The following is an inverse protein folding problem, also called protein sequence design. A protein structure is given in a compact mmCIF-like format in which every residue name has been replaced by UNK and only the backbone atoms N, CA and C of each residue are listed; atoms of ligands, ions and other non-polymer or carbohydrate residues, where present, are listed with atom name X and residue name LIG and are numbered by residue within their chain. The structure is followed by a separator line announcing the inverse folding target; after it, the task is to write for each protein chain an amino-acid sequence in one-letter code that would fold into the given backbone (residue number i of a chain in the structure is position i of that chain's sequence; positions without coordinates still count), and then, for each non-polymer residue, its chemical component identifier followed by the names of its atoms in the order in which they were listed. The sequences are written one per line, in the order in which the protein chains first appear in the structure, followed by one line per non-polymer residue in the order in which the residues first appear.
data_IF_659714659069
#
_entry.id   IF_659714659069
#
_cell.length_a   1.000
_cell.length_b   1.000
_cell.length_c   1.000
_cell.angle_alpha   90.00
_cell.angle_beta   90.00
_cell.angle_gamma   90.00
#
_symmetry.space_group_name_H-M   'P 1'
#
loop_
_entity.id
_entity.type
_entity.pdbx_description
1 polymer ?
#
# COMPACT_ATOMS: atom_id res chain seq x y z
N UNK A 1 -14.33 -23.65 18.06
CA UNK A 1 -13.33 -24.70 17.98
C UNK A 1 -12.75 -23.43 17.01
N UNK A 2 -11.38 -23.10 16.97
CA UNK A 2 -11.23 -21.99 15.99
C UNK A 2 -10.00 -23.45 15.39
N UNK A 3 -9.84 -22.91 14.01
CA UNK A 3 -8.46 -23.96 13.06
C UNK A 3 -6.93 -23.51 13.48
N UNK A 4 -6.31 -24.14 14.12
CA UNK A 4 -4.92 -23.87 14.66
C UNK A 4 -3.73 -23.48 13.47
N UNK A 5 -3.67 -22.18 13.15
CA UNK A 5 -2.71 -21.51 12.17
C UNK A 5 -1.64 -22.44 12.86
N UNK A 6 -1.08 -22.74 11.43
CA UNK A 6 0.26 -23.44 11.20
C UNK A 6 1.31 -22.59 11.35
N UNK A 7 2.09 -22.14 11.83
CA UNK A 7 3.09 -21.35 12.00
C UNK A 7 4.02 -21.79 10.83
N UNK A 8 4.31 -21.22 10.27
CA UNK A 8 5.06 -21.16 8.28
C UNK A 8 6.84 -21.63 9.46
N UNK A 9 7.28 -23.10 9.48
CA UNK A 9 8.14 -24.07 9.82
C UNK A 9 9.45 -22.69 9.43
N UNK A 10 10.36 -22.49 10.41
CA UNK A 10 11.48 -22.06 9.75
C UNK A 10 12.26 -22.96 8.28
N UNK A 11 12.35 -22.74 7.37
CA UNK A 11 13.01 -23.63 6.40
C UNK A 11 12.97 -23.38 5.03
N UNK A 12 12.12 -22.68 4.79
CA UNK A 12 11.95 -22.22 3.20
C UNK A 12 12.21 -20.75 3.23
N UNK A 13 13.48 -20.77 2.37
CA UNK A 13 14.47 -19.30 2.32
C UNK A 13 12.99 -18.48 2.27
N UNK A 14 13.32 -16.84 2.00
CA UNK A 14 12.65 -16.05 1.24
C UNK A 14 12.50 -16.35 -0.07
N UNK A 15 11.49 -16.49 -0.72
CA UNK A 15 11.44 -16.45 -2.20
C UNK A 15 9.89 -15.80 -2.79
N UNK A 16 9.63 -14.87 -2.85
CA UNK A 16 8.50 -14.60 -3.30
C UNK A 16 7.72 -14.77 -4.69
N UNK A 17 8.85 -14.53 -5.39
CA UNK A 17 8.74 -14.70 -6.94
C UNK A 17 7.82 -16.22 -7.31
N UNK A 18 8.78 -17.58 -6.69
CA UNK A 18 8.47 -18.70 -6.70
C UNK A 18 6.59 -19.01 -5.68
N UNK A 19 6.59 -18.26 -4.70
CA UNK A 19 5.48 -18.71 -3.91
C UNK A 19 4.46 -17.73 -4.57
N UNK A 20 4.45 -16.90 -5.81
CA UNK A 20 3.62 -16.16 -6.48
C UNK A 20 2.22 -17.68 -7.34
N UNK A 21 0.98 -17.89 -7.78
CA UNK A 21 0.73 -18.71 -8.07
C UNK A 21 0.85 -18.22 -9.52
N UNK A 22 0.27 -18.66 -10.85
CA UNK A 22 -0.26 -17.72 -11.73
C UNK A 22 -1.61 -17.50 -11.55
N UNK A 23 -1.70 -16.11 -11.97
CA UNK A 23 -2.68 -15.28 -11.98
C UNK A 23 -3.33 -14.85 -13.50
N UNK A 24 -4.71 -15.00 -13.76
CA UNK A 24 -5.49 -14.54 -14.46
C UNK A 24 -5.13 -13.00 -15.17
N UNK A 25 -4.52 -12.35 -16.07
CA UNK A 25 -4.59 -10.74 -16.52
C UNK A 25 -6.05 -10.05 -16.48
N UNK A 26 -6.64 -9.39 -15.84
CA UNK A 26 -7.84 -8.52 -16.28
C UNK A 26 -7.66 -7.27 -16.45
N UNK A 27 -8.34 -7.01 -18.46
CA UNK A 27 -7.67 -5.53 -18.49
C UNK A 27 -8.47 -4.37 -17.68
N UNK A 28 -7.80 -3.51 -17.14
CA UNK A 28 -8.63 -2.38 -15.82
C UNK A 28 -7.90 -1.00 -16.69
N UNK A 29 -8.68 -0.53 -16.41
CA UNK A 29 -8.67 0.98 -17.39
C UNK A 29 -9.28 2.35 -16.60
N UNK A 30 -8.30 2.99 -15.80
CA UNK A 30 -9.17 3.61 -14.54
C UNK A 30 -9.81 4.96 -15.66
N UNK A 31 -10.26 5.94 -15.06
CA UNK A 31 -11.53 6.64 -15.80
C UNK A 31 -10.61 7.98 -16.73
N UNK A 32 -9.60 8.18 -16.81
CA UNK A 32 -8.54 8.87 -17.23
C UNK A 32 -7.87 8.22 -18.57
N UNK A 33 -8.02 6.96 -19.24
CA UNK A 33 -7.42 5.72 -19.74
C UNK A 33 -6.10 5.15 -19.15
N UNK A 34 -6.12 5.13 -18.43
CA UNK A 34 -4.39 4.81 -17.83
C UNK A 34 -4.82 3.76 -17.61
N UNK A 35 -4.17 2.22 -18.05
CA UNK A 35 -4.01 0.52 -17.81
C UNK A 35 -3.70 0.33 -16.47
N UNK A 36 -4.36 -0.14 -15.25
CA UNK A 36 -3.95 -0.76 -14.16
C UNK A 36 -3.78 -2.24 -13.99
N UNK A 37 -2.23 -2.83 -14.32
CA UNK A 37 -2.00 -4.39 -14.30
C UNK A 37 -3.24 -4.93 -13.29
N UNK A 38 -3.96 -5.96 -13.34
CA UNK A 38 -4.45 -6.74 -12.38
C UNK A 38 -4.45 -7.81 -12.91
N UNK A 39 -4.45 -8.53 -11.56
CA UNK A 39 -3.99 -10.33 -11.72
C UNK A 39 -5.40 -10.79 -10.98
N UNK A 40 -5.69 -11.79 -11.39
CA UNK A 40 -6.74 -12.58 -10.35
C UNK A 40 -6.47 -13.96 -9.80
N UNK A 41 -6.23 -14.81 -8.88
CA UNK A 41 -5.72 -15.88 -8.48
C UNK A 41 -7.09 -16.54 -7.88
N UNK A 42 -6.78 -17.90 -7.59
CA UNK A 42 -8.01 -18.81 -7.24
C UNK A 42 -9.01 -19.35 -7.69
N UNK A 43 -9.90 -19.76 -7.30
CA UNK A 43 -11.06 -19.81 -7.46
C UNK A 43 -12.47 -18.80 -8.12
N UNK A 44 -12.81 -19.02 -9.43
CA UNK A 44 -13.10 -17.81 -10.07
C UNK A 44 -14.53 -17.82 -9.36
N UNK A 45 -15.19 -18.38 -8.68
CA UNK A 45 -16.27 -18.47 -7.68
C UNK A 45 -16.15 -17.98 -6.00
N UNK A 46 -14.79 -18.24 -6.03
CA UNK A 46 -14.63 -17.56 -4.48
C UNK A 46 -15.09 -16.39 -4.28
N UNK A 47 -15.20 -16.29 -3.00
CA UNK A 47 -15.35 -15.11 -2.14
C UNK A 47 -14.01 -13.94 -2.32
N UNK A 48 -14.58 -12.79 -3.09
CA UNK A 48 -13.59 -11.89 -3.48
C UNK A 48 -12.62 -11.09 -2.29
N UNK A 49 -11.04 -10.87 -2.68
CA UNK A 49 -10.20 -10.19 -1.76
C UNK A 49 -9.66 -9.30 -2.68
N UNK A 50 -9.25 -8.07 -2.55
CA UNK A 50 -9.01 -7.18 -2.90
C UNK A 50 -7.54 -6.94 -2.49
N UNK A 51 -6.28 -6.60 -2.96
CA UNK A 51 -5.16 -6.29 -2.33
C UNK A 51 -4.30 -5.03 -3.06
N UNK A 52 -4.54 -4.03 -2.55
CA UNK A 52 -3.58 -2.92 -2.82
C UNK A 52 -2.12 -2.49 -1.99
N UNK A 53 -1.12 -2.74 -2.66
CA UNK A 53 0.29 -2.45 -2.32
C UNK A 53 0.82 -0.92 -1.64
N UNK A 54 1.98 -0.61 -1.38
CA UNK A 54 2.24 0.53 -0.96
C UNK A 54 3.05 1.29 -2.17
N UNK A 55 3.25 2.35 -2.09
CA UNK A 55 4.29 3.30 -3.05
C UNK A 55 5.85 2.36 -2.75
N UNK A 56 5.80 2.16 -4.48
CA UNK A 56 7.20 1.41 -4.63
C UNK A 56 6.97 0.01 -5.00
N UNK A 57 5.87 -0.60 -4.71
CA UNK A 57 5.43 -1.92 -4.33
C UNK A 57 4.98 -2.23 -5.81
N UNK A 58 4.40 -3.89 -5.59
CA UNK A 58 3.47 -4.38 -6.81
C UNK A 58 2.66 -5.58 -6.64
N UNK A 59 2.25 -6.10 -7.14
CA UNK A 59 1.90 -7.44 -6.96
C UNK A 59 2.63 -8.43 -5.97
N UNK A 60 3.71 -8.66 -6.65
CA UNK A 60 4.57 -9.68 -5.64
C UNK A 60 5.11 -9.35 -4.27
N UNK A 61 4.73 -7.98 -3.82
CA UNK A 61 4.53 -8.39 -2.80
C UNK A 61 3.43 -8.78 -1.76
N UNK A 62 2.52 -8.90 -2.32
CA UNK A 62 1.69 -10.04 -1.71
C UNK A 62 1.56 -11.09 -1.71
N UNK A 63 2.88 -12.61 -2.36
CA UNK A 63 3.02 -13.19 -3.00
C UNK A 63 2.13 -14.50 -1.60
N UNK A 64 2.70 -14.41 -0.63
CA UNK A 64 2.68 -15.19 0.11
C UNK A 64 1.39 -15.31 0.78
N UNK A 65 0.37 -13.90 0.71
CA UNK A 65 -0.50 -13.37 0.85
C UNK A 65 -1.78 -14.29 -0.23
N UNK A 66 -1.39 -14.17 -1.19
CA UNK A 66 -2.03 -14.38 -2.35
C UNK A 66 -1.65 -15.89 -2.38
N UNK A 67 -0.46 -16.77 -2.28
CA UNK A 67 -0.53 -18.31 -2.13
C UNK A 67 -1.07 -18.94 -1.26
N UNK A 68 -1.65 -18.28 0.08
CA UNK A 68 -2.59 -18.91 1.02
C UNK A 68 -4.26 -18.68 0.72
N UNK A 69 -4.67 -17.60 0.36
CA UNK A 69 -5.84 -17.09 0.22
C UNK A 69 -6.69 -17.62 -1.38
N UNK A 70 -5.44 -17.50 -2.23
CA UNK A 70 -5.99 -18.69 -3.43
C UNK A 70 -6.02 -19.98 -3.46
N UNK A 71 -5.90 -20.27 -2.24
CA UNK A 71 -6.59 -21.92 -1.96
C UNK A 71 -7.95 -21.67 -1.93
N UNK A 72 -8.70 -20.58 -1.17
CA UNK A 72 -10.02 -20.89 -1.24
C UNK A 72 -10.82 -19.70 -1.33
N UNK A 73 -10.30 -18.80 -2.10
CA UNK A 73 -10.66 -17.38 -2.14
C UNK A 73 -10.32 -16.57 -3.70
N UNK A 74 -11.07 -16.19 -3.98
CA UNK A 74 -10.79 -15.40 -5.60
C UNK A 74 -10.06 -13.74 -4.61
N UNK A 75 -8.73 -13.69 -4.74
CA UNK A 75 -7.51 -12.88 -4.57
C UNK A 75 -7.48 -11.86 -5.91
N UNK A 76 -7.74 -10.59 -5.73
CA UNK A 76 -7.47 -9.94 -7.31
C UNK A 76 -6.59 -8.71 -6.86
N UNK A 77 -5.28 -8.91 -7.33
CA UNK A 77 -4.14 -7.78 -6.81
C UNK A 77 -3.85 -6.99 -8.09
N UNK A 78 -3.52 -5.57 -8.13
CA UNK A 78 -3.61 -4.47 -8.37
C UNK A 78 -2.23 -3.81 -8.98
N UNK A 79 -1.47 -3.42 -9.59
CA UNK A 79 -0.63 -2.65 -9.40
C UNK A 79 -0.59 -0.74 -9.77
N UNK A 80 -0.67 -0.44 -8.86
CA UNK A 80 -0.63 1.54 -9.09
C UNK A 80 -0.43 1.57 -10.23
N UNK A 81 -1.07 2.62 -10.64
CA UNK A 81 -0.25 3.70 -11.83
C UNK A 81 1.07 4.40 -11.87
N UNK A 82 2.05 3.59 -12.72
CA UNK A 82 3.30 4.14 -12.96
C UNK A 82 4.20 3.06 -11.45
N UNK A 83 3.77 1.64 -11.63
CA UNK A 83 4.14 0.79 -10.59
C UNK A 83 3.41 -0.82 -11.35
N UNK A 84 4.85 -1.47 -11.06
CA UNK A 84 4.69 -2.44 -11.72
C UNK A 84 4.51 -2.83 -12.99
N UNK A 85 3.58 -3.51 -13.69
CA UNK A 85 3.19 -3.39 -14.97
C UNK A 85 2.02 -2.35 -15.43
N UNK A 86 1.57 -1.98 -14.89
CA UNK A 86 0.66 -0.21 -14.85
C UNK A 86 1.49 0.54 -15.79
N UNK A 87 0.48 1.16 -16.31
CA UNK A 87 1.06 2.05 -17.45
C UNK A 87 1.35 3.40 -16.58
N UNK A 88 2.96 4.32 -16.86
CA UNK A 88 3.22 5.43 -16.37
C UNK A 88 2.10 6.39 -17.20
N UNK A 89 1.78 7.52 -16.35
CA UNK A 89 0.42 8.35 -16.46
C UNK A 89 1.65 9.35 -17.71
N UNK A 90 0.96 10.01 -18.66
CA UNK A 90 2.07 11.00 -19.57
C UNK A 90 1.33 12.42 -18.96
N UNK A 91 2.01 12.97 -18.22
CA UNK A 91 2.01 14.86 -18.12
C UNK A 91 1.93 14.65 -16.20
N UNK A 92 2.17 15.88 -16.20
CA UNK A 92 2.29 16.37 -14.96
C UNK A 92 1.32 16.19 -13.98
N UNK A 93 -0.16 16.04 -14.27
CA UNK A 93 -1.32 15.94 -13.41
C UNK A 93 -1.82 14.15 -13.48
N UNK A 94 -0.89 13.88 -13.86
CA UNK A 94 -1.10 11.88 -13.70
C UNK A 94 -1.10 11.12 -12.49
N UNK A 95 -0.78 11.88 -11.53
CA UNK A 95 -0.86 11.60 -10.30
C UNK A 95 -1.66 12.41 -9.24
N UNK A 96 -2.47 11.94 -8.82
CA UNK A 96 -3.14 12.81 -7.79
C UNK A 96 -3.95 11.59 -6.58
N UNK A 97 -4.38 12.35 -5.09
CA UNK A 97 -5.37 11.47 -4.51
C UNK A 97 -6.54 11.10 -4.79
N UNK A 98 -7.34 11.46 -6.09
CA UNK A 98 -8.76 11.28 -6.77
C UNK A 98 -8.08 10.14 -7.68
N UNK A 99 -6.77 10.53 -8.18
CA UNK A 99 -6.64 9.10 -9.15
C UNK A 99 -6.62 8.16 -8.64
N UNK A 100 -6.10 7.82 -6.99
CA UNK A 100 -6.06 6.94 -6.45
C UNK A 100 -7.03 6.32 -6.11
N UNK A 101 -7.94 6.94 -5.62
CA UNK A 101 -9.65 6.47 -5.84
C UNK A 101 -10.32 5.88 -6.91
N UNK A 102 -9.72 6.75 -7.88
CA UNK A 102 -10.79 6.39 -8.71
C UNK A 102 -10.12 4.93 -9.61
N UNK A 103 -8.63 4.74 -9.50
CA UNK A 103 -8.25 3.24 -9.93
C UNK A 103 -8.47 2.37 -9.07
N UNK A 104 -8.95 2.45 -7.75
CA UNK A 104 -9.47 1.38 -7.18
C UNK A 104 -11.00 0.69 -7.36
N UNK A 105 -11.70 2.20 -7.70
CA UNK A 105 -13.02 2.15 -7.95
C UNK A 105 -12.60 1.39 -9.48
N UNK A 106 -12.60 1.71 -10.41
CA UNK A 106 -12.14 0.96 -11.42
C UNK A 106 -11.54 -0.57 -11.80
N UNK A 107 -10.69 -1.06 -10.69
CA UNK A 107 -10.05 -2.33 -10.62
C UNK A 107 -11.39 -3.01 -10.07
N UNK A 108 -12.20 -2.56 -8.62
CA UNK A 108 -13.71 -3.17 -8.24
C UNK A 108 -14.83 -2.94 -9.30
N UNK A 109 -14.73 -2.22 -10.22
CA UNK A 109 -16.17 -2.24 -11.53
C UNK A 109 -15.64 -3.49 -12.69
N UNK A 110 -14.06 -3.87 -12.46
CA UNK A 110 -13.71 -4.28 -13.86
C UNK A 110 -13.94 -5.60 -12.88
N UNK A 111 -13.83 -6.29 -11.90
CA UNK A 111 -13.70 -7.35 -11.09
C UNK A 111 -14.34 -7.73 -10.08
N UNK A 112 -15.28 -6.84 -10.04
CA UNK A 112 -16.51 -7.34 -9.14
C UNK A 112 -17.90 -7.48 -9.99
N UNK A 113 -18.61 -8.81 -9.80
CA UNK A 113 -20.11 -8.87 -10.49
C UNK A 113 -21.23 -7.92 -10.07
N UNK A 114 -21.92 -7.78 -10.88
CA UNK A 114 -23.27 -6.23 -9.99
C UNK A 114 -23.52 -6.77 -8.85
N UNK A 115 -23.38 -6.01 -7.76
CA UNK A 115 -23.57 -6.17 -6.51
C UNK A 115 -23.01 -7.48 -5.80
N UNK A 116 -21.79 -7.36 -6.29
CA UNK A 116 -20.79 -8.23 -5.08
C UNK A 116 -20.13 -7.46 -4.26
N UNK A 117 -19.91 -7.77 -3.57
CA UNK A 117 -18.49 -7.03 -2.03
C UNK A 117 -17.44 -7.70 -1.99
N UNK A 118 -16.52 -7.25 -1.52
CA UNK A 118 -15.02 -7.76 -1.27
C UNK A 118 -15.26 -7.34 -0.03
N UNK A 119 -14.21 -8.04 0.48
CA UNK A 119 -12.80 -7.67 1.60
C UNK A 119 -12.16 -6.93 0.63
N UNK A 120 -11.28 -6.00 0.64
CA UNK A 120 -10.40 -4.80 0.27
C UNK A 120 -9.54 -4.50 1.62
N UNK A 121 -8.05 -5.11 0.94
CA UNK A 121 -7.04 -4.69 1.85
C UNK A 121 -6.01 -4.01 1.48
N UNK A 122 -5.54 -2.91 1.76
CA UNK A 122 -4.49 -2.24 1.75
C UNK A 122 -3.36 -1.15 2.43
N UNK A 123 -1.85 -1.64 1.99
CA UNK A 123 -1.02 -1.41 2.50
C UNK A 123 -0.46 -0.34 2.09
N UNK A 124 -0.25 0.90 3.26
CA UNK A 124 0.80 1.87 3.09
C UNK A 124 0.01 2.79 1.82
N UNK A 125 0.40 3.64 0.88
CA UNK A 125 -0.49 4.20 -0.01
C UNK A 125 -1.51 3.07 -0.39
N UNK A 126 -2.09 1.79 -0.70
CA UNK A 126 -3.13 1.40 -0.58
C UNK A 126 -4.26 1.24 0.09
N UNK A 127 -3.58 1.67 1.35
CA UNK A 127 -4.48 1.93 2.69
C UNK A 127 -4.91 3.66 2.53
N UNK A 128 -4.45 4.27 1.62
CA UNK A 128 -4.48 5.59 1.42
C UNK A 128 -5.52 5.11 0.30
N UNK A 129 -5.09 4.78 -0.75
CA UNK A 129 -6.32 4.70 -2.04
C UNK A 129 -8.00 3.79 -0.95
N UNK A 130 -7.82 3.21 0.00
CA UNK A 130 -9.25 2.63 0.26
C UNK A 130 -10.33 3.82 0.98
N UNK A 131 -8.83 4.70 1.73
CA UNK A 131 -9.83 5.66 2.81
C UNK A 131 -9.99 6.42 1.82
N UNK A 132 -9.25 7.57 0.87
CA UNK A 132 -9.65 8.10 -0.11
C UNK A 132 -10.86 8.21 -0.69
N UNK A 133 -11.11 6.38 -1.76
CA UNK A 133 -12.10 6.02 -2.30
C UNK A 133 -13.57 6.30 -1.48
N UNK A 134 -12.99 5.91 -0.06
CA UNK A 134 -14.86 6.02 0.78
C UNK A 134 -14.92 7.39 0.82
N UNK A 135 -14.14 8.23 1.03
CA UNK A 135 -14.02 9.85 1.22
C UNK A 135 -14.92 10.21 -0.14
N UNK A 136 -14.36 9.73 -1.11
CA UNK A 136 -15.31 10.61 -2.54
C UNK A 136 -16.04 9.55 -2.63
N UNK A 137 -16.39 7.95 -2.44
CA UNK A 137 -17.28 7.37 -3.12
C UNK A 137 -18.45 6.95 -2.10
N UNK A 138 -18.73 7.77 -1.14
CA UNK A 138 -19.17 7.12 -0.19
C UNK A 138 -20.26 6.23 -0.62
N UNK A 139 -21.18 6.29 -1.56
CA UNK A 139 -22.17 5.43 -1.35
C UNK A 139 -22.27 4.04 -2.32
N UNK A 140 -20.71 3.79 -2.58
CA UNK A 140 -19.43 2.68 -3.41
C UNK A 140 -19.00 1.55 -1.95
N UNK A 141 -18.97 2.43 -1.26
CA UNK A 141 -18.72 1.75 0.48
C UNK A 141 -19.57 0.42 0.53
N UNK A 142 -21.03 1.06 0.71
CA UNK A 142 -21.97 -0.01 1.35
C UNK A 142 -21.98 -1.42 0.02
N UNK A 143 -22.46 -0.77 -1.20
CA UNK A 143 -22.08 -1.34 -2.41
C UNK A 143 -20.91 -2.43 -2.85
N UNK A 144 -20.01 -2.56 -2.83
CA UNK A 144 -18.26 -3.05 -3.14
C UNK A 144 -17.75 -3.72 -1.97
N UNK A 145 -17.73 -2.84 -0.60
CA UNK A 145 -16.71 -3.68 0.52
C UNK A 145 -17.94 -3.88 1.49
N UNK A 146 -17.35 -4.98 2.09
CA UNK A 146 -17.80 -5.75 3.03
C UNK A 146 -17.34 -5.84 4.14
N UNK A 147 -15.79 -5.51 4.39
CA UNK A 147 -15.08 -5.20 5.31
C UNK A 147 -13.23 -4.65 4.65
N UNK A 148 -12.81 -3.76 4.97
CA UNK A 148 -11.66 -3.21 4.51
C UNK A 148 -10.57 -3.70 6.13
N UNK A 149 -9.26 -3.86 5.28
CA UNK A 149 -8.10 -4.06 6.02
C UNK A 149 -6.96 -2.60 5.93
N UNK A 150 -6.24 -2.07 6.48
CA UNK A 150 -5.43 -0.97 6.45
C UNK A 150 -4.80 -1.23 7.27
N UNK A 151 -3.56 -1.53 6.38
CA UNK A 151 -1.95 -1.91 7.28
C UNK A 151 -1.26 -1.25 6.90
N UNK A 152 -0.61 -0.82 7.91
CA UNK A 152 0.94 0.12 8.18
C UNK A 152 0.71 1.57 7.20
N UNK A 153 -0.79 2.53 7.65
CA UNK A 153 -1.17 3.11 6.84
C UNK A 153 -1.37 4.63 7.44
N UNK A 154 -1.76 5.88 6.61
CA UNK A 154 -2.04 6.74 7.55
C UNK A 154 -2.85 7.94 6.41
N UNK A 155 -4.20 8.68 6.96
CA UNK A 155 -5.02 9.67 6.47
C UNK A 155 -4.35 10.80 6.70
N UNK A 156 -3.34 11.23 6.83
CA UNK A 156 -2.48 12.66 7.36
C UNK A 156 -1.44 12.55 8.53
N UNK A 157 -0.95 13.43 8.64
CA UNK A 157 0.68 14.31 9.15
C UNK A 157 1.62 13.20 8.71
N UNK A 158 1.81 12.60 7.70
CA UNK A 158 2.69 12.47 6.66
C UNK A 158 4.26 12.53 7.27
N UNK A 159 4.60 13.39 7.08
CA UNK A 159 5.76 14.32 7.29
C UNK A 159 5.89 14.42 8.56
N UNK A 160 4.99 14.95 9.67
CA UNK A 160 5.16 14.88 10.82
C UNK A 160 5.55 13.98 11.81
N UNK A 161 5.10 12.48 11.59
CA UNK A 161 5.37 11.53 12.26
C UNK A 161 6.09 10.50 11.66
N UNK A 162 7.24 10.85 10.18
CA UNK A 162 8.32 10.49 9.98
C UNK A 162 9.35 10.15 10.87
N UNK A 163 10.08 8.87 11.16
CA UNK A 163 11.25 8.78 12.52
C UNK A 163 12.40 8.47 11.76
N UNK A 164 12.82 9.20 10.58
CA UNK A 164 14.06 8.45 9.87
C UNK A 164 14.88 9.69 9.43
N UNK A 165 14.45 10.92 10.15
CA UNK A 165 15.32 12.29 10.26
C UNK A 165 15.88 12.49 11.83
N UNK A 166 17.14 12.86 12.03
CA UNK A 166 18.16 12.86 13.19
C UNK A 166 17.50 14.30 13.34
N UNK A 167 16.48 14.87 13.31
CA UNK A 167 16.23 16.41 13.25
C UNK A 167 15.62 16.36 14.74
N UNK A 168 15.88 17.10 16.01
CA UNK A 168 15.24 17.20 16.86
C UNK A 168 13.58 17.75 16.72
N UNK A 169 11.99 17.17 17.54
CA UNK A 169 11.45 17.77 17.44
C UNK A 169 10.78 19.20 17.42
N UNK A 170 11.67 19.88 18.33
CA UNK A 170 11.99 21.15 18.53
C UNK A 170 12.05 22.11 17.60
N UNK A 171 12.63 21.73 16.27
CA UNK A 171 12.77 21.79 14.82
C UNK A 171 11.56 20.99 13.97
N UNK A 172 10.19 21.60 14.16
CA UNK A 172 9.20 20.68 13.52
C UNK A 172 9.15 21.16 12.08
N UNK A 173 9.00 22.55 12.24
CA UNK A 173 9.04 23.24 10.88
C UNK A 173 9.86 23.25 9.64
N UNK A 174 11.79 22.80 9.95
CA UNK A 174 12.60 22.15 9.65
C UNK A 174 12.60 21.46 8.90
N UNK A 175 12.08 20.46 10.32
CA UNK A 175 12.13 18.97 10.06
C UNK A 175 11.07 18.14 8.99
N UNK A 176 9.62 18.89 8.78
CA UNK A 176 9.28 18.41 7.71
C UNK A 176 9.43 19.10 6.44
N UNK A 177 10.23 20.09 6.20
CA UNK A 177 10.81 20.30 5.14
C UNK A 177 11.95 20.06 4.70
N UNK A 178 12.34 19.44 5.26
CA UNK A 178 13.81 18.36 5.22
C UNK A 178 13.31 16.94 4.65
N UNK A 179 12.13 16.62 5.64
CA UNK A 179 11.61 14.98 4.85
C UNK A 179 11.05 15.19 3.49
N UNK A 180 10.16 16.59 3.67
CA UNK A 180 8.98 16.13 1.91
C UNK A 180 10.18 16.28 1.40
N UNK A 181 11.21 17.28 1.44
CA UNK A 181 12.80 17.86 -0.04
C UNK A 181 12.90 16.03 0.10
N UNK A 182 13.39 15.65 0.79
CA UNK A 182 14.37 14.62 1.08
C UNK A 182 13.24 13.18 0.12
N UNK A 183 12.26 13.11 0.32
CA UNK A 183 11.46 12.09 -0.21
C UNK A 183 11.08 12.37 -1.69
N UNK A 184 10.64 13.60 -1.69
CA UNK A 184 10.77 13.94 -3.49
C UNK A 184 11.97 13.93 -4.16
N UNK A 185 13.01 14.38 -4.08
CA UNK A 185 14.17 14.27 -4.53
C UNK A 185 14.70 13.12 -4.87
N UNK A 186 14.79 12.26 -3.71
CA UNK A 186 14.62 10.56 -3.61
C UNK A 186 13.89 10.04 -4.25
N UNK A 187 12.52 10.20 -4.60
CA UNK A 187 11.39 9.32 -4.85
C UNK A 187 11.71 9.87 -6.46
N UNK A 188 12.16 10.85 -7.21
CA UNK A 188 12.33 11.42 -9.02
C UNK A 188 13.60 11.20 -8.96
N UNK A 189 14.82 10.73 -8.16
CA UNK A 189 16.00 10.25 -8.67
C UNK A 189 16.22 9.28 -9.29
N UNK A 190 17.17 9.45 -10.49
CA UNK A 190 17.38 8.26 -11.34
C UNK A 190 18.32 6.95 -10.39
N UNK A 191 17.80 6.71 -10.21
CA UNK A 191 19.19 5.18 -9.39
C UNK A 191 20.46 4.56 -10.23
N UNK A 192 21.26 5.10 -10.58
CA UNK A 192 22.85 5.08 -10.85
C UNK A 192 23.13 3.58 -9.77
N UNK A 193 24.47 2.95 -11.11
CA UNK A 193 23.90 1.44 -10.22
C UNK A 193 25.53 1.62 -8.92
N UNK A 194 25.84 2.36 -9.19
CA UNK A 194 27.51 3.05 -8.62
C UNK A 194 26.37 3.67 -6.98
N UNK A 195 25.51 3.84 -7.02
CA UNK A 195 24.78 4.65 -5.43
C UNK A 195 24.10 3.03 -4.83
N UNK A 196 24.55 1.68 -5.56
CA UNK A 196 23.53 0.95 -4.58
C UNK A 196 23.29 0.31 -2.96
N UNK A 197 24.61 0.54 -2.80
CA UNK A 197 24.62 0.25 -1.32
C UNK A 197 24.38 1.81 -0.45
N UNK A 198 24.16 2.60 -0.70
CA UNK A 198 23.74 3.76 0.07
C UNK A 198 22.39 3.83 -0.04
N UNK A 199 21.64 3.82 -1.59
CA UNK A 199 20.55 3.78 -1.69
C UNK A 199 19.53 1.93 -0.76
N UNK A 200 20.33 1.23 -0.85
CA UNK A 200 19.58 -0.19 -0.21
C UNK A 200 19.97 0.33 1.33
N UNK A 201 20.92 0.55 1.27
CA UNK A 201 20.65 1.06 2.88
C UNK A 201 19.57 2.02 3.72
N UNK A 202 19.37 3.07 2.48
CA UNK A 202 18.03 3.69 2.54
C UNK A 202 16.81 2.98 2.97
N UNK A 203 16.91 2.44 1.75
CA UNK A 203 15.47 1.62 2.07
C UNK A 203 14.90 0.77 2.87
N UNK A 204 16.45 -0.10 3.20
CA UNK A 204 16.05 -1.08 4.50
C UNK A 204 15.77 -0.67 5.36
N UNK A 205 16.35 1.36 6.27
CA UNK A 205 16.04 1.44 7.00
C UNK A 205 14.58 2.13 7.20
N UNK A 206 14.26 2.21 5.74
CA UNK A 206 12.94 3.28 6.32
C UNK A 206 11.78 2.19 5.74
N UNK A 207 11.75 1.41 5.14
CA UNK A 207 11.05 0.33 4.29
C UNK A 207 10.81 -1.23 5.35
N UNK A 208 11.71 -1.29 5.45
CA UNK A 208 11.60 -2.68 6.02
C UNK A 208 12.24 -3.21 7.54
N UNK A 209 12.99 -1.73 8.22
CA UNK A 209 13.61 -1.81 9.49
C UNK A 209 15.33 -2.48 9.32
N UNK A 210 16.16 -2.14 10.49
CA UNK A 210 16.98 -2.37 10.70
C UNK A 210 17.67 -3.73 11.13
N UNK A 211 16.59 -4.76 11.59
CA UNK A 211 16.92 -6.57 11.75
C UNK A 211 16.29 -7.12 11.19
N UNK A 212 16.12 -6.48 9.48
CA UNK A 212 15.09 -7.24 8.44
C UNK A 212 16.06 -8.09 7.88
N UNK A 213 15.54 -9.34 7.11
CA UNK A 213 16.60 -10.66 6.34
C UNK A 213 17.08 -9.92 5.64
N UNK A 214 18.23 -9.92 5.50
CA UNK A 214 18.79 -9.84 3.94
C UNK A 214 18.06 -9.83 2.54
N UNK A 215 17.41 -11.08 2.37
CA UNK A 215 16.33 -10.93 1.21
C UNK A 215 15.41 -10.62 1.30
N UNK A 216 14.53 -10.04 2.13
CA UNK A 216 13.55 -8.97 2.40
C UNK A 216 14.04 -7.78 1.86
N UNK A 217 15.09 -7.34 2.49
CA UNK A 217 15.44 -6.16 2.23
C UNK A 217 16.49 -6.10 0.65
N UNK A 218 16.53 -7.05 -0.12
CA UNK A 218 16.80 -6.84 -1.30
C UNK A 218 15.46 -7.29 -2.27
N UNK A 219 14.55 -7.83 -1.93
CA UNK A 219 13.31 -7.92 -2.53
C UNK A 219 12.71 -6.61 -2.87
N UNK A 220 12.98 -5.86 -1.58
CA UNK A 220 12.19 -4.47 -1.37
C UNK A 220 13.05 -4.09 -2.15
N UNK A 221 14.03 -3.76 -2.05
CA UNK A 221 14.82 -2.66 -3.04
C UNK A 221 15.02 -3.07 -4.21
N UNK A 222 14.84 -4.13 -5.43
CA UNK A 222 14.65 -4.17 -6.64
C UNK A 222 12.97 -3.84 -6.72
N UNK A 223 11.51 -4.65 -6.04
CA UNK A 223 10.85 -3.29 -6.11
C UNK A 223 10.77 -2.13 -6.08
N UNK A 224 11.79 -1.10 -5.65
CA UNK A 224 12.05 -0.10 -5.65
C UNK A 224 12.63 0.55 -7.04
N UNK A 225 13.89 -0.36 -7.36
CA UNK A 225 14.42 0.04 -8.20
C UNK A 225 13.53 -0.08 -9.61
N UNK A 226 12.74 -1.03 -9.80
CA UNK A 226 11.84 -1.63 -10.92
C UNK A 226 10.73 -0.34 -10.97
N UNK A 227 10.50 -0.21 -10.22
CA UNK A 227 9.20 1.14 -10.26
C UNK A 227 10.23 2.51 -10.62
N UNK A 228 9.42 3.04 -12.09
CA UNK A 228 9.97 3.94 -13.33
C UNK A 228 10.03 4.92 -11.68
N UNK A 229 11.00 5.98 -12.40
CA UNK A 229 11.31 6.98 -11.65
C UNK A 229 10.24 8.44 -11.63
N UNK A 230 9.25 8.22 -12.79
CA UNK A 230 8.19 8.65 -12.79
C UNK A 230 7.04 8.26 -12.02
N UNK A 231 6.88 7.25 -11.29
CA UNK A 231 5.85 6.92 -10.75
C UNK A 231 6.45 6.81 -9.16
N UNK A 232 7.55 7.14 -9.13
CA UNK A 232 7.77 7.06 -7.45
C UNK A 232 7.88 8.20 -7.16
N UNK A 233 8.53 9.36 -8.59
CA UNK A 233 8.74 10.78 -7.79
C UNK A 233 7.01 11.65 -8.12
N UNK A 234 6.28 10.70 -8.75
CA UNK A 234 5.12 11.17 -9.11
C UNK A 234 4.06 11.09 -7.12
N UNK A 235 4.58 10.19 -6.77
CA UNK A 235 3.78 9.50 -5.83
C UNK A 235 3.95 10.24 -4.90
N UNK A 236 5.31 9.82 -4.59
CA UNK A 236 5.91 10.62 -3.43
C UNK A 236 5.62 12.53 -3.58
N UNK A 237 5.45 12.95 -4.74
CA UNK A 237 5.45 14.31 -4.29
C UNK A 237 3.86 14.15 -4.18
N UNK A 238 3.09 13.24 -4.56
CA UNK A 238 1.18 13.87 -4.39
C UNK A 238 1.23 13.14 -2.49
N UNK A 239 2.19 12.48 -1.72
CA UNK A 239 1.79 12.15 -0.35
C UNK A 239 2.23 12.78 0.11
N UNK A 240 3.41 13.87 -0.17
CA UNK A 240 4.08 14.58 0.69
C UNK A 240 2.76 15.82 0.53
N UNK A 241 2.37 16.26 -0.37
CA UNK A 241 1.77 17.42 -0.74
C UNK A 241 0.06 17.22 0.03
N UNK A 242 -0.04 16.37 -0.27
CA UNK A 242 -1.56 16.13 0.40
C UNK A 242 -1.80 15.24 2.12
N UNK A 243 -1.08 14.39 2.83
CA UNK A 243 -1.16 13.87 3.40
C UNK A 243 -0.66 15.10 5.11
N UNK A 244 -1.03 16.17 4.75
CA UNK A 244 -0.49 17.39 5.69
C UNK A 244 -1.67 16.67 7.41
N UNK A 245 -1.84 18.01 7.89
CA UNK A 245 -2.71 18.04 8.97
C UNK A 245 -3.95 18.02 9.03
N UNK A 246 -4.84 18.22 7.55
CA UNK A 246 -5.64 17.99 7.06
C UNK A 246 -5.65 16.34 7.11
N UNK A 247 -6.76 15.60 7.67
CA UNK A 247 -6.84 14.19 7.30
C UNK A 247 -7.89 13.79 6.32
N UNK A 248 -7.70 12.75 5.47
CA UNK A 248 -8.95 12.13 5.16
C UNK A 248 -9.71 11.81 6.18
N UNK A 249 -10.98 11.88 5.77
CA UNK A 249 -11.89 11.79 6.63
C UNK A 249 -12.58 9.73 6.67
N UNK A 250 -12.57 9.32 7.57
CA UNK A 250 -12.93 7.83 8.07
C UNK A 250 -14.47 8.05 7.97
N UNK A 251 -15.36 9.10 8.38
CA UNK A 251 -16.77 8.67 8.07
C UNK A 251 -17.48 7.79 7.78
N UNK A 252 -17.22 7.72 6.59
CA UNK A 252 -17.64 7.15 5.33
C UNK A 252 -17.42 5.78 4.90
N UNK A 253 -16.50 4.96 5.66
CA UNK A 253 -15.96 3.94 5.85
C UNK A 253 -16.85 2.87 6.92
N UNK A 254 -18.04 3.42 6.82
CA UNK A 254 -18.71 2.44 7.58
C UNK A 254 -18.96 0.67 7.58
N UNK A 255 -18.22 0.24 6.72
CA UNK A 255 -18.01 -1.62 6.96
C UNK A 255 -16.84 -1.55 8.01
N UNK A 256 -17.07 -3.16 8.45
CA UNK A 256 -15.80 -3.75 9.67
C UNK A 256 -14.67 -3.17 8.85
N UNK A 257 -13.76 -2.31 10.02
CA UNK A 257 -12.16 -1.88 9.34
C UNK A 257 -11.51 -2.72 10.34
N UNK A 258 -10.57 -3.69 10.24
CA UNK A 258 -9.24 -3.94 10.86
C UNK A 258 -8.22 -2.69 10.41
N UNK A 259 -7.55 -2.71 11.65
CA UNK A 259 -6.67 -2.20 11.24
C UNK A 259 -4.99 -2.31 11.82
N UNK A 260 -4.12 -2.67 11.37
CA UNK A 260 -2.54 -3.25 11.24
C UNK A 260 -2.08 -2.31 11.71
N UNK A 261 -1.47 -2.24 12.39
CA UNK A 261 0.44 -1.31 12.92
C UNK A 261 1.49 -2.08 13.10
N UNK A 262 2.52 -1.50 12.48
CA UNK A 262 4.19 -2.03 13.23
C UNK A 262 5.18 -1.08 14.33
N UNK A 263 5.16 -2.18 15.39
CA UNK A 263 5.97 -0.99 16.27
C UNK A 263 6.98 -0.47 15.99
N UNK A 264 7.94 -1.21 14.98
CA UNK A 264 9.26 -0.47 14.57
C UNK A 264 9.31 0.10 13.02
N UNK A 265 7.95 0.61 12.77
CA UNK A 265 7.84 1.19 11.48
C UNK A 265 8.13 2.65 11.81
N UNK A 266 8.86 3.29 11.17
CA UNK A 266 9.91 4.53 10.64
C UNK A 266 9.34 5.36 9.76
N UNK A 267 8.74 4.81 8.72
CA UNK A 267 7.80 5.34 7.52
C UNK A 267 6.75 6.19 8.67
N UNK A 268 5.48 4.87 9.11
CA UNK A 268 4.30 5.23 9.15
C UNK A 268 3.86 4.99 10.56
N UNK A 269 5.08 5.60 11.69
CA UNK A 269 4.71 5.02 12.96
C UNK A 269 2.97 4.26 13.48
N UNK A 270 3.58 3.73 14.69
CA UNK A 270 1.98 3.17 15.12
C UNK A 270 1.17 4.57 16.05
N UNK A 271 1.45 5.45 16.06
CA UNK A 271 0.80 6.83 16.15
C UNK A 271 -0.50 7.11 15.00
N UNK A 272 -0.13 6.80 13.94
CA UNK A 272 -1.43 6.86 12.67
C UNK A 272 -2.16 5.90 12.46
N UNK A 273 -1.69 4.40 12.49
CA UNK A 273 -2.39 3.47 13.05
C UNK A 273 -3.58 3.32 14.31
N UNK A 274 -2.71 4.27 15.80
CA UNK A 274 -3.89 3.91 16.47
C UNK A 274 -4.97 5.39 16.60
N UNK A 275 -4.18 6.76 15.25
CA UNK A 275 -5.29 7.48 15.01
C UNK A 275 -6.05 6.73 14.13
N UNK A 276 -6.09 6.12 12.65
CA UNK A 276 -7.23 5.42 12.01
C UNK A 276 -7.88 4.80 12.94
N UNK A 277 -7.68 3.98 14.22
CA UNK A 277 -8.34 3.29 14.83
C UNK A 277 -9.27 4.14 15.94
N UNK A 278 -8.78 5.25 16.18
CA UNK A 278 -9.29 6.04 17.36
C UNK A 278 -11.06 6.42 16.49
N UNK A 279 -10.47 6.64 14.85
CA UNK A 279 -11.41 7.81 14.07
C UNK A 279 -12.39 6.53 13.12
N UNK A 280 -12.01 5.61 12.87
CA UNK A 280 -12.87 4.46 12.25
C UNK A 280 -14.13 4.29 12.92
N UNK A 281 -15.08 4.68 11.77
CA UNK A 281 -16.32 4.51 12.74
C UNK A 281 -17.15 2.72 13.27
N UNK A 282 -16.63 1.95 12.05
CA UNK A 282 -16.80 0.34 12.57
C UNK A 282 -15.38 -0.21 12.69
N UNK A 283 -14.75 0.12 13.91
CA UNK A 283 -13.27 -0.73 13.99
C UNK A 283 -13.67 -1.90 14.61
N UNK A 284 -13.66 -3.01 13.77
CA UNK A 284 -13.51 -4.11 13.54
C UNK A 284 -12.45 -4.85 15.10
N UNK A 285 -11.41 -4.19 14.82
CA UNK A 285 -9.77 -4.63 15.83
C UNK A 285 -8.65 -3.41 15.61
N UNK A 286 -7.61 -3.25 16.36
CA UNK A 286 -6.54 -2.49 16.21
C UNK A 286 -5.53 -4.20 16.60
N UNK A 287 -4.40 -4.47 15.46
CA UNK A 287 -3.53 -5.43 15.42
C UNK A 287 -1.96 -4.51 15.83
N UNK A 288 -1.42 -4.88 16.35
CA UNK A 288 0.06 -4.11 16.48
C UNK A 288 0.92 -5.47 16.67
N UNK A 289 1.40 -5.29 15.36
CA UNK A 289 3.14 -6.18 14.86
C UNK A 289 4.32 -5.50 15.18
N UNK A 290 5.02 -6.44 15.70
CA UNK A 290 6.51 -6.38 16.02
C UNK A 290 7.80 -5.62 15.15
N UNK A 291 7.15 -6.03 13.73
CA UNK A 291 7.86 -5.69 12.41
C UNK A 291 8.20 -4.24 11.97
N UNK A 292 8.59 -4.05 11.01
CA UNK A 292 9.14 -2.81 10.14
C UNK A 292 7.84 -2.23 9.35
N UNK A 293 7.62 -1.48 8.66
CA UNK A 293 6.96 -0.91 7.51
C UNK A 293 6.23 -1.97 6.44
#
# INVERSE_FOLDING_TARGET
MAPGGSTPTRGAGFAPAQALPQGRVVDVRSSDGVRLHTEVFGPQDGYPIVLAHGITGAIPVWAYQIADLAEHYRVIAYDHRGHGRSSVPTGRHGYSIDHLAADLDAVLDATLAPGERAVIAGHSMGGIAITSWAERHPHRVAQRADAVALINTTTGDLLRNVKFLPVPPTFSGARVRAAGSLLKTFGAAPLVRAADRPSRRFVSTIAVGRDADPEIVDFVFELFNSTPAAGRGGWARVLVDHLGPQHIGMKNLTVPTLVIGSQKDRLLPMVSSRRIAATAPNLARLVELSGGH
#
